data_IF_819552057788
#
_entry.id   IF_819552057788
#
_cell.length_a   1.000
_cell.length_b   1.000
_cell.length_c   1.000
_cell.angle_alpha   90.00
_cell.angle_beta   90.00
_cell.angle_gamma   90.00
#
_symmetry.space_group_name_H-M   'P 1'
#
loop_
_entity.id
_entity.type
_entity.pdbx_description
1 polymer ?
#
# COMPACT_ATOMS: atom_id res chain seq x y z
N UNK A 1 -92.87 -30.35 3.72
CA UNK A 1 -92.40 -31.79 3.69
C UNK A 1 -90.80 -31.52 3.26
N UNK A 2 -89.90 -32.32 4.26
CA UNK A 2 -88.15 -32.50 4.15
C UNK A 2 -87.35 -31.58 5.30
N UNK A 3 -87.47 -31.88 6.19
CA UNK A 3 -86.23 -31.36 7.25
C UNK A 3 -85.27 -31.80 6.73
N UNK A 4 -83.81 -30.95 6.27
CA UNK A 4 -82.42 -31.06 6.93
C UNK A 4 -81.74 -30.50 7.68
N UNK A 5 -81.69 -30.92 8.67
CA UNK A 5 -80.60 -30.88 9.51
C UNK A 5 -79.41 -30.49 9.92
N UNK A 6 -79.15 -30.05 11.08
CA UNK A 6 -78.18 -29.50 11.39
C UNK A 6 -76.30 -29.77 11.26
N UNK A 7 -75.84 -29.12 10.48
CA UNK A 7 -74.45 -29.02 10.24
C UNK A 7 -73.35 -28.46 11.61
N UNK A 8 -73.06 -28.99 12.35
CA UNK A 8 -72.12 -27.84 13.19
C UNK A 8 -70.48 -28.11 12.38
N UNK A 9 -70.14 -27.15 12.09
CA UNK A 9 -68.78 -26.61 11.85
C UNK A 9 -68.08 -26.23 12.71
N UNK A 10 -67.38 -27.03 13.22
CA UNK A 10 -66.22 -26.37 14.63
C UNK A 10 -65.44 -25.47 13.67
N UNK A 11 -65.51 -24.07 15.07
CA UNK A 11 -64.60 -23.21 15.38
C UNK A 11 -63.02 -24.07 15.34
N UNK A 12 -62.62 -24.10 14.27
CA UNK A 12 -60.48 -24.31 14.55
C UNK A 12 -59.72 -23.59 13.54
N UNK A 13 -59.03 -22.42 13.72
CA UNK A 13 -58.03 -21.70 13.62
C UNK A 13 -58.48 -20.27 12.96
N UNK A 14 -58.05 -19.58 13.15
CA UNK A 14 -56.18 -19.32 12.97
C UNK A 14 -55.19 -18.85 13.99
N UNK A 15 -54.47 -19.72 14.99
CA UNK A 15 -53.47 -19.20 15.73
C UNK A 15 -52.40 -19.32 15.47
N UNK A 16 -52.03 -19.88 13.95
CA UNK A 16 -50.75 -19.97 13.43
C UNK A 16 -50.15 -19.30 12.04
N UNK A 17 -51.34 -18.25 12.09
CA UNK A 17 -50.57 -17.16 11.12
C UNK A 17 -49.37 -16.09 11.91
N UNK A 18 -49.37 -15.53 13.50
CA UNK A 18 -48.64 -14.75 14.18
C UNK A 18 -47.16 -15.17 14.50
N UNK A 19 -47.18 -16.23 14.30
CA UNK A 19 -45.69 -17.08 14.65
C UNK A 19 -44.66 -17.27 13.72
N UNK A 20 -45.28 -16.94 12.34
CA UNK A 20 -44.46 -16.65 11.26
C UNK A 20 -43.89 -15.91 10.74
N UNK A 21 -44.27 -14.44 11.17
CA UNK A 21 -44.03 -13.39 10.44
C UNK A 21 -42.82 -12.45 11.94
N UNK A 22 -41.98 -13.18 12.31
CA UNK A 22 -41.18 -13.14 13.72
C UNK A 22 -39.65 -13.95 13.02
N UNK A 23 -39.88 -15.00 12.45
CA UNK A 23 -38.79 -15.77 12.10
C UNK A 23 -38.28 -15.07 10.66
N UNK A 24 -38.84 -14.36 9.63
CA UNK A 24 -38.11 -13.72 8.53
C UNK A 24 -37.73 -12.51 8.86
N UNK A 25 -37.85 -12.08 9.86
CA UNK A 25 -36.33 -10.64 10.25
C UNK A 25 -35.29 -11.04 10.68
N UNK A 26 -35.50 -12.35 11.65
CA UNK A 26 -34.43 -13.09 11.50
C UNK A 26 -33.12 -13.26 10.63
N UNK A 27 -33.53 -13.56 9.40
CA UNK A 27 -32.87 -14.25 7.97
C UNK A 27 -32.69 -12.96 6.96
N UNK A 28 -32.58 -12.02 7.80
CA UNK A 28 -32.25 -10.61 6.86
C UNK A 28 -31.02 -9.94 7.61
N UNK A 29 -30.18 -10.49 8.46
CA UNK A 29 -29.31 -10.05 9.46
C UNK A 29 -28.15 -10.06 9.37
N UNK A 30 -27.41 -10.67 8.25
CA UNK A 30 -26.13 -10.96 7.97
C UNK A 30 -25.41 -9.58 7.69
N UNK A 31 -25.83 -8.40 7.64
CA UNK A 31 -25.07 -7.28 7.57
C UNK A 31 -25.18 -5.95 8.13
N UNK A 32 -25.65 -5.91 9.65
CA UNK A 32 -25.80 -5.07 10.54
C UNK A 32 -24.36 -4.82 11.46
N UNK A 33 -23.98 -6.07 11.17
CA UNK A 33 -22.82 -5.84 12.26
C UNK A 33 -21.62 -4.98 11.77
N UNK A 34 -21.12 -5.44 9.97
CA UNK A 34 -20.32 -3.94 9.98
C UNK A 34 -20.11 -3.06 10.34
N UNK A 35 -21.58 -2.19 10.30
CA UNK A 35 -21.74 -1.02 10.42
C UNK A 35 -21.58 -0.31 11.96
N UNK A 36 -21.83 -1.39 13.28
CA UNK A 36 -22.04 -1.13 14.37
C UNK A 36 -20.22 -1.55 14.56
N UNK A 37 -19.66 -2.25 14.05
CA UNK A 37 -18.44 -2.50 14.51
C UNK A 37 -16.93 -1.35 13.90
N UNK A 38 -17.91 -0.67 12.95
CA UNK A 38 -16.94 0.36 12.02
C UNK A 38 -17.29 1.76 13.13
N UNK A 39 -18.49 1.80 13.62
CA UNK A 39 -18.92 2.90 14.27
C UNK A 39 -17.89 3.07 15.79
N UNK A 40 -18.09 1.75 16.28
CA UNK A 40 -17.51 1.42 17.66
C UNK A 40 -15.61 1.68 17.42
N UNK A 41 -14.99 0.52 16.67
CA UNK A 41 -13.68 0.09 16.58
C UNK A 41 -12.99 0.84 15.23
N UNK A 42 -13.88 1.68 14.75
CA UNK A 42 -13.02 2.52 13.54
C UNK A 42 -12.30 1.79 12.24
N UNK A 43 -12.20 2.64 11.59
CA UNK A 43 -11.69 1.66 10.07
C UNK A 43 -10.30 0.90 10.63
N UNK A 44 -10.36 -0.58 10.11
CA UNK A 44 -9.33 -1.31 9.98
C UNK A 44 -7.68 -1.16 9.75
N UNK A 45 -6.90 -0.74 10.28
CA UNK A 45 -5.31 -0.52 10.69
C UNK A 45 -4.34 -1.21 10.39
N UNK A 46 -3.85 -1.01 9.31
CA UNK A 46 -2.40 -1.51 9.12
C UNK A 46 -0.88 -0.65 9.68
N UNK A 47 -0.25 -1.64 10.95
CA UNK A 47 0.56 -1.01 11.48
C UNK A 47 1.60 -0.89 10.50
N UNK A 48 2.24 0.33 11.24
CA UNK A 48 3.66 0.72 11.08
C UNK A 48 4.80 -0.54 11.41
N UNK A 49 5.88 -0.67 10.23
CA UNK A 49 6.78 -1.83 11.02
C UNK A 49 7.82 -1.26 11.54
N UNK A 50 8.18 0.20 11.32
CA UNK A 50 9.44 0.55 11.79
C UNK A 50 9.08 2.45 12.31
N UNK A 51 9.71 2.72 13.29
CA UNK A 51 9.48 4.35 13.72
C UNK A 51 10.97 5.16 13.16
N UNK A 52 10.48 5.62 12.69
CA UNK A 52 11.70 6.84 12.58
C UNK A 52 11.66 8.22 12.87
N UNK A 53 13.25 8.83 13.57
CA UNK A 53 12.96 9.70 13.87
C UNK A 53 12.87 10.65 13.24
N UNK A 54 11.45 12.07 13.49
CA UNK A 54 11.05 12.47 12.94
C UNK A 54 12.36 13.82 12.79
N UNK A 55 13.54 14.39 13.77
CA UNK A 55 14.13 15.19 13.46
C UNK A 55 15.37 15.47 13.02
N UNK A 56 15.35 14.15 12.41
CA UNK A 56 17.32 13.43 12.08
C UNK A 56 17.03 13.90 10.10
N UNK A 57 17.98 14.54 10.17
CA UNK A 57 18.17 14.72 8.11
C UNK A 57 17.80 13.49 7.24
N UNK A 58 16.31 12.93 6.68
CA UNK A 58 17.20 11.59 6.16
C UNK A 58 16.77 11.79 5.15
N UNK A 59 17.30 10.95 3.84
CA UNK A 59 17.07 10.81 2.63
C UNK A 59 16.60 10.03 2.30
N UNK A 60 15.52 10.15 1.09
CA UNK A 60 15.58 9.05 0.46
C UNK A 60 16.20 8.52 -0.75
N UNK A 61 16.52 7.39 -1.05
CA UNK A 61 17.50 6.40 -2.25
C UNK A 61 16.53 5.27 -3.01
N UNK A 62 16.61 5.70 -4.28
CA UNK A 62 16.13 4.49 -4.89
C UNK A 62 16.69 4.21 -5.73
N UNK A 63 17.49 2.47 -5.34
CA UNK A 63 18.37 1.84 -6.54
C UNK A 63 17.71 0.80 -7.07
N UNK A 64 18.29 0.72 -8.40
CA UNK A 64 18.00 0.18 -9.18
C UNK A 64 18.84 -0.05 -10.35
N UNK A 65 19.80 -1.26 -9.70
CA UNK A 65 21.19 -1.53 -10.64
C UNK A 65 20.91 -2.70 -11.34
N UNK A 66 19.79 -3.35 -11.50
CA UNK A 66 19.45 -4.18 -12.23
C UNK A 66 18.12 -3.85 -13.66
N UNK A 67 18.46 -2.52 -13.24
CA UNK A 67 17.57 -1.74 -14.49
C UNK A 67 16.22 -2.30 -14.56
N UNK A 68 15.22 -2.56 -13.90
CA UNK A 68 13.91 -3.05 -13.62
C UNK A 68 13.25 -2.18 -13.99
N UNK A 69 13.37 -0.68 -13.43
CA UNK A 69 12.35 0.30 -13.92
C UNK A 69 12.49 0.44 -15.53
N UNK A 70 11.34 0.89 -15.92
CA UNK A 70 11.11 1.20 -17.60
C UNK A 70 12.32 2.33 -17.55
N UNK A 71 11.76 3.61 -17.02
CA UNK A 71 12.77 4.66 -17.37
C UNK A 71 13.19 5.09 -15.87
N UNK A 72 14.15 5.70 -16.11
CA UNK A 72 14.91 6.44 -14.60
C UNK A 72 14.18 7.49 -14.48
N UNK A 73 13.79 8.24 -15.08
CA UNK A 73 12.70 9.15 -14.13
C UNK A 73 12.18 8.87 -13.56
N UNK A 74 11.09 7.73 -13.72
CA UNK A 74 10.34 7.02 -12.24
C UNK A 74 11.01 6.85 -11.25
N UNK A 75 12.37 6.24 -10.97
CA UNK A 75 13.28 6.18 -9.61
C UNK A 75 12.74 7.38 -8.77
N UNK A 76 12.87 8.62 -9.53
CA UNK A 76 12.70 9.99 -8.96
C UNK A 76 11.18 10.41 -8.70
N UNK A 77 10.42 9.79 -9.50
CA UNK A 77 8.96 9.46 -8.90
C UNK A 77 8.28 9.11 -8.28
N UNK A 78 9.21 7.62 -7.31
CA UNK A 78 8.73 6.84 -6.57
C UNK A 78 9.90 7.26 -5.39
N UNK A 79 11.38 8.08 -5.30
CA UNK A 79 11.76 8.77 -4.43
C UNK A 79 10.90 9.99 -4.00
N UNK A 80 10.63 10.76 -4.71
CA UNK A 80 9.61 11.95 -4.34
C UNK A 80 8.20 11.95 -3.66
N UNK A 81 7.57 10.93 -4.49
CA UNK A 81 6.53 10.72 -3.45
C UNK A 81 6.35 9.80 -2.15
N UNK A 82 7.55 9.12 -1.73
CA UNK A 82 7.85 8.64 -0.52
C UNK A 82 8.11 10.14 0.49
N UNK A 83 8.75 10.56 0.06
CA UNK A 83 9.42 12.04 0.82
C UNK A 83 7.95 12.95 0.72
N UNK A 84 7.03 13.35 -0.22
CA UNK A 84 5.93 13.95 -0.06
C UNK A 84 4.83 13.35 1.05
N UNK A 85 5.17 12.04 0.54
CA UNK A 85 4.33 11.19 1.67
C UNK A 85 4.71 10.97 3.31
N UNK A 86 5.85 10.72 3.58
CA UNK A 86 6.52 10.94 4.66
C UNK A 86 6.66 12.38 5.34
N UNK A 87 6.52 13.39 5.08
CA UNK A 87 6.21 15.19 5.19
C UNK A 87 4.96 15.07 5.35
N UNK A 88 4.30 15.23 4.43
CA UNK A 88 2.23 15.04 4.43
C UNK A 88 1.96 14.63 5.89
N UNK A 89 2.33 12.65 6.27
CA UNK A 89 2.37 12.02 6.62
C UNK A 89 3.17 12.86 8.61
N UNK A 90 4.26 13.96 8.63
CA UNK A 90 4.68 14.30 9.60
C UNK A 90 5.35 13.19 10.45
N UNK A 91 5.98 12.13 9.69
CA UNK A 91 6.37 10.86 9.73
C UNK A 91 8.16 11.49 10.41
N UNK A 92 8.21 12.32 9.51
CA UNK A 92 9.62 13.35 8.71
C UNK A 92 9.44 15.09 9.31
N UNK A 93 9.89 15.24 9.51
CA UNK A 93 10.15 16.76 9.44
C UNK A 93 10.95 17.85 9.01
N UNK A 94 12.74 16.65 8.57
CA UNK A 94 13.84 17.21 7.87
C UNK A 94 13.95 15.91 6.59
N UNK A 95 13.07 15.88 5.69
CA UNK A 95 13.60 15.35 4.86
C UNK A 95 15.11 15.95 3.44
N UNK A 96 16.03 15.60 3.08
CA UNK A 96 16.50 15.84 2.51
C UNK A 96 16.15 15.35 0.87
N UNK A 97 16.33 16.20 -0.41
CA UNK A 97 15.54 16.16 -1.67
C UNK A 97 15.98 14.98 -2.06
N UNK A 98 15.43 13.85 -3.15
CA UNK A 98 16.40 12.52 -3.72
C UNK A 98 17.55 13.04 -4.56
N UNK A 99 16.93 13.91 -5.06
CA UNK A 99 17.55 14.35 -6.68
C UNK A 99 19.11 14.69 -6.40
N UNK A 100 19.50 15.48 -4.67
CA UNK A 100 20.79 15.35 -4.35
C UNK A 100 21.73 14.02 -4.51
N UNK A 101 20.82 13.05 -3.77
CA UNK A 101 21.78 11.62 -3.16
C UNK A 101 21.47 11.17 -4.59
N UNK A 102 20.73 11.54 -6.04
CA UNK A 102 21.16 11.15 -7.14
C UNK A 102 21.90 11.28 -7.86
N UNK A 103 22.83 12.70 -7.49
CA UNK A 103 23.61 13.51 -8.16
C UNK A 103 24.85 13.47 -7.23
N UNK A 104 25.13 13.30 -5.99
CA UNK A 104 26.09 12.85 -5.04
C UNK A 104 26.76 11.22 -5.76
N UNK A 105 25.85 10.18 -6.16
CA UNK A 105 26.22 9.13 -6.96
C UNK A 105 26.47 9.26 -8.56
N UNK A 106 26.05 10.16 -9.24
CA UNK A 106 26.42 10.08 -10.74
C UNK A 106 27.97 10.97 -10.39
N UNK A 107 28.22 11.32 -9.69
CA UNK A 107 29.80 11.81 -9.78
C UNK A 107 30.49 10.94 -9.62
N UNK A 108 30.47 9.70 -9.14
CA UNK A 108 31.45 8.59 -9.34
C UNK A 108 31.49 8.33 -10.17
N UNK A 109 32.81 7.99 -10.89
CA UNK A 109 33.18 7.52 -11.60
C UNK A 109 34.57 6.35 -12.06
N UNK A 110 34.72 5.83 -10.56
CA UNK A 110 35.18 4.73 -10.21
C UNK A 110 34.95 3.75 -9.90
N UNK A 111 34.25 3.07 -11.18
CA UNK A 111 34.02 1.32 -11.25
C UNK A 111 32.89 0.55 -10.27
N UNK A 112 32.97 0.99 -8.93
CA UNK A 112 32.91 0.54 -7.99
C UNK A 112 31.62 1.32 -7.38
N UNK A 113 29.96 0.45 -6.56
CA UNK A 113 29.26 1.30 -6.49
C UNK A 113 29.24 2.17 -5.02
N UNK A 114 29.18 3.47 -5.00
CA UNK A 114 29.18 4.03 -3.83
C UNK A 114 28.73 3.08 -2.15
N UNK A 115 29.59 3.02 -1.58
CA UNK A 115 28.51 2.25 -0.11
C UNK A 115 27.18 3.02 0.36
N UNK A 116 26.47 2.69 0.68
CA UNK A 116 24.87 3.41 1.11
C UNK A 116 24.69 4.49 1.90
N UNK A 117 25.72 4.45 3.06
CA UNK A 117 26.19 5.44 3.80
C UNK A 117 27.13 6.60 3.69
N UNK A 118 27.63 6.35 2.59
CA UNK A 118 28.44 7.21 1.98
C UNK A 118 27.63 8.33 0.98
N UNK A 119 26.64 7.19 0.48
CA UNK A 119 25.06 8.25 -0.39
C UNK A 119 24.71 9.02 0.54
N UNK A 120 24.63 8.67 1.81
CA UNK A 120 23.51 9.89 2.88
C UNK A 120 24.66 11.26 2.69
N UNK A 121 25.54 10.82 3.81
CA UNK A 121 26.79 11.59 4.09
C UNK A 121 27.02 12.86 3.36
N UNK A 122 27.43 12.25 1.81
CA UNK A 122 27.41 13.37 0.35
C UNK A 122 26.35 14.23 0.53
N UNK A 123 25.23 14.13 1.12
CA UNK A 123 24.38 14.49 1.02
C UNK A 123 23.71 15.31 2.48
N UNK A 124 24.50 15.50 4.09
CA UNK A 124 24.77 15.64 4.82
C UNK A 124 23.51 15.03 5.32
N UNK A 125 22.91 14.05 5.08
CA UNK A 125 21.60 13.00 6.03
C UNK A 125 22.75 12.45 6.92
N UNK A 126 21.74 12.14 7.87
CA UNK A 126 22.19 11.48 9.20
C UNK A 126 21.37 10.04 8.71
N UNK A 127 20.02 9.62 8.20
CA UNK A 127 19.43 8.71 7.78
C UNK A 127 19.26 8.65 6.38
N UNK A 128 19.24 7.27 5.62
CA UNK A 128 18.97 7.03 4.73
C UNK A 128 18.07 5.50 4.29
N UNK A 129 16.64 5.96 3.68
CA UNK A 129 15.93 5.18 3.64
C UNK A 129 16.17 4.69 1.80
N UNK A 130 17.14 3.41 1.78
CA UNK A 130 17.46 2.92 0.73
C UNK A 130 16.80 1.35 0.40
N UNK A 131 16.15 2.13 -0.68
CA UNK A 131 14.83 0.91 -1.37
C UNK A 131 15.71 0.47 -3.00
N UNK A 132 15.67 -1.12 -3.05
CA UNK A 132 16.05 -1.46 -3.87
C UNK A 132 14.65 -2.02 -4.52
N UNK A 133 14.93 -2.26 -6.28
CA UNK A 133 13.65 -2.43 -7.08
C UNK A 133 13.84 -4.32 -7.43
N UNK A 134 13.08 -5.00 -7.13
CA UNK A 134 13.55 -6.24 -7.55
C UNK A 134 12.35 -6.67 -8.41
N UNK A 135 11.24 -6.04 -8.84
CA UNK A 135 10.65 -6.17 -10.34
C UNK A 135 9.74 -4.97 -9.88
N UNK A 136 9.45 -4.83 -11.31
CA UNK A 136 8.53 -3.90 -11.99
C UNK A 136 8.10 -4.60 -13.42
N UNK A 137 6.14 -4.42 -13.30
CA UNK A 137 5.48 -4.85 -13.82
C UNK A 137 4.16 -4.25 -14.13
N UNK A 138 3.73 -3.88 -15.60
CA UNK A 138 2.18 -3.29 -15.56
C UNK A 138 1.44 -4.44 -15.66
N UNK A 139 1.97 -6.47 -16.39
CA UNK A 139 1.13 -7.33 -17.14
C UNK A 139 2.09 -8.74 -16.37
N UNK A 140 2.10 -9.39 -15.26
CA UNK A 140 2.42 -10.38 -15.02
C UNK A 140 2.34 -11.55 -16.45
N UNK A 141 1.24 -11.65 -16.61
CA UNK A 141 0.82 -12.76 -17.79
C UNK A 141 0.98 -12.07 -19.33
N UNK A 142 1.02 -10.96 -19.36
CA UNK A 142 1.15 -10.13 -20.87
C UNK A 142 -0.05 -10.60 -21.19
N UNK A 143 -1.62 -10.37 -20.41
CA UNK A 143 -2.77 -10.52 -20.95
C UNK A 143 -3.82 -9.89 -20.01
N UNK A 144 -3.60 -9.29 -18.36
CA UNK A 144 -3.88 -8.52 -17.55
C UNK A 144 -3.30 -7.47 -17.34
N UNK A 145 -3.93 -6.70 -17.27
CA UNK A 145 -3.56 -5.70 -16.85
C UNK A 145 -3.31 -5.25 -14.73
N UNK A 146 -2.35 -5.50 -14.14
CA UNK A 146 -1.73 -5.93 -13.05
C UNK A 146 -0.88 -5.42 -12.52
N UNK A 147 -0.48 -3.78 -12.86
CA UNK A 147 0.36 -3.35 -12.40
C UNK A 147 0.73 -3.63 -10.89
N UNK A 148 2.23 -4.06 -10.83
CA UNK A 148 2.76 -4.54 -9.42
C UNK A 148 4.50 -4.24 -9.29
N UNK A 149 4.95 -4.05 -8.20
CA UNK A 149 6.29 -4.19 -8.27
C UNK A 149 6.82 -4.72 -6.54
N UNK A 150 7.73 -5.20 -6.44
CA UNK A 150 8.42 -5.95 -5.67
C UNK A 150 9.51 -5.13 -5.40
N UNK A 151 10.10 -4.20 -3.75
CA UNK A 151 10.84 -3.16 -3.45
C UNK A 151 11.45 -4.27 -2.38
N UNK A 152 12.70 -3.99 -1.72
CA UNK A 152 13.55 -4.31 -0.24
C UNK A 152 13.62 -2.94 0.00
N UNK A 153 13.42 -2.67 1.20
CA UNK A 153 13.80 -1.41 1.65
C UNK A 153 14.66 -1.68 3.24
N UNK A 154 15.44 -1.01 2.72
CA UNK A 154 16.57 -0.50 4.95
C UNK A 154 16.54 0.47 5.10
N UNK A 155 16.96 0.95 6.67
CA UNK A 155 17.66 1.97 7.19
C UNK A 155 18.26 1.98 7.19
N UNK A 156 19.47 2.76 7.05
CA UNK A 156 20.68 2.95 7.71
C UNK A 156 20.58 4.27 8.74
N UNK A 157 21.23 4.19 9.67
CA UNK A 157 22.14 5.03 10.51
C UNK A 157 23.13 5.45 10.21
N UNK A 158 23.40 7.00 8.84
CA UNK A 158 24.69 6.77 8.41
C UNK A 158 25.97 7.56 9.38
N UNK A 159 25.63 8.04 10.60
CA UNK A 159 26.72 8.78 11.27
C UNK A 159 27.11 7.18 11.39
N UNK A 160 26.85 6.37 12.06
CA UNK A 160 27.24 4.74 12.29
C UNK A 160 27.76 3.88 11.26
N UNK A 161 27.66 4.07 10.27
CA UNK A 161 27.22 2.87 8.99
C UNK A 161 26.77 1.56 9.29
N UNK A 162 25.55 1.67 10.22
CA UNK A 162 25.03 0.78 10.43
C UNK A 162 23.48 0.40 10.45
N UNK A 163 22.86 -0.80 9.67
CA UNK A 163 21.55 -0.71 9.32
C UNK A 163 20.72 -0.91 10.68
N UNK A 164 19.78 -0.27 10.93
CA UNK A 164 18.76 -0.30 11.84
C UNK A 164 17.80 -0.64 11.72
N UNK A 165 17.30 -1.11 10.31
CA UNK A 165 16.21 -1.90 10.29
C UNK A 165 16.23 -2.40 8.54
N UNK A 166 15.57 -3.24 8.28
CA UNK A 166 15.36 -4.08 9.49
C UNK A 166 16.76 -5.36 9.70
N UNK A 167 16.18 -6.10 10.40
CA UNK A 167 17.33 -7.35 11.05
C UNK A 167 17.83 -7.91 9.82
N UNK A 168 16.98 -8.55 8.76
CA UNK A 168 17.21 -9.08 7.28
C UNK A 168 18.35 -8.11 6.73
N UNK A 169 19.00 -8.80 6.20
CA UNK A 169 20.40 -8.07 5.57
C UNK A 169 20.18 -8.17 4.05
N UNK A 170 18.81 -8.79 3.54
CA UNK A 170 18.42 -7.72 2.39
C UNK A 170 17.50 -7.07 2.51
N UNK A 171 16.76 -6.65 3.02
CA UNK A 171 15.53 -5.47 3.41
C UNK A 171 14.43 -6.03 3.62
N UNK A 172 13.69 -5.35 4.00
CA UNK A 172 12.22 -5.24 4.05
C UNK A 172 11.19 -6.05 2.70
N UNK A 173 11.11 -6.99 2.68
CA UNK A 173 10.22 -7.10 1.21
C UNK A 173 8.69 -6.65 1.18
N UNK A 174 8.72 -5.59 -0.04
CA UNK A 174 6.97 -4.79 0.17
C UNK A 174 6.76 -5.29 -1.11
N UNK A 175 5.75 -5.87 -1.49
CA UNK A 175 4.78 -5.72 -2.60
C UNK A 175 3.76 -4.90 -2.51
N UNK A 176 4.14 -4.13 -3.96
CA UNK A 176 2.83 -2.75 -4.20
C UNK A 176 2.22 -3.03 -5.30
N UNK A 177 0.92 -3.19 -5.55
CA UNK A 177 0.18 -3.48 -6.54
C UNK A 177 -1.16 -2.45 -6.85
N UNK A 178 -1.57 -1.84 -7.87
CA UNK A 178 -2.84 -1.19 -8.28
C UNK A 178 -3.85 -1.86 -8.56
N UNK A 179 -4.56 -1.79 -7.64
CA UNK A 179 -6.18 -2.93 -7.64
C UNK A 179 -6.43 -2.46 -9.36
N UNK A 180 -6.73 -4.02 -9.52
CA UNK A 180 -7.24 -4.06 -10.95
C UNK A 180 -8.21 -3.19 -11.56
N UNK A 181 -8.54 -2.39 -12.71
CA UNK A 181 -9.46 -1.66 -13.16
C UNK A 181 -10.11 -2.49 -14.27
N UNK A 182 -11.85 -2.73 -14.55
CA UNK A 182 -12.03 -3.19 -15.42
C UNK A 182 -12.04 -2.85 -16.73
N UNK A 183 -11.32 -3.24 -17.48
CA UNK A 183 -10.87 -1.99 -18.94
C UNK A 183 -9.37 -2.24 -19.73
N UNK A 184 -9.17 -2.84 -20.79
CA UNK A 184 -8.27 -3.39 -21.81
C UNK A 184 -6.70 -3.05 -21.70
N UNK A 185 -5.91 -3.79 -21.49
CA UNK A 185 -4.83 -3.55 -21.82
C UNK A 185 -4.13 -2.23 -22.51
N UNK A 186 -3.31 -1.53 -21.70
CA UNK A 186 -2.95 -0.49 -22.77
C UNK A 186 -2.52 -0.17 -24.00
N UNK A 187 -3.39 0.16 -24.64
CA UNK A 187 -2.94 -0.35 -26.40
C UNK A 187 -1.77 0.89 -26.72
N UNK A 188 -1.40 1.71 -26.19
CA UNK A 188 -0.95 2.58 -26.54
C UNK A 188 0.64 2.87 -25.89
N UNK A 189 1.48 3.32 -26.25
CA UNK A 189 2.51 3.67 -25.53
C UNK A 189 2.52 4.83 -24.11
N UNK A 190 1.65 5.23 -24.83
CA UNK A 190 0.97 6.71 -23.38
C UNK A 190 0.16 6.39 -22.27
N UNK A 191 -0.84 5.18 -23.05
CA UNK A 191 -1.28 4.67 -21.59
C UNK A 191 -0.54 3.98 -20.83
N UNK A 192 0.36 3.19 -21.40
CA UNK A 192 1.80 2.21 -20.64
C UNK A 192 1.98 3.43 -19.76
N UNK A 193 2.67 4.42 -20.70
CA UNK A 193 3.99 5.77 -19.66
C UNK A 193 2.96 5.99 -18.39
N UNK A 194 1.98 6.03 -18.87
CA UNK A 194 0.80 6.63 -17.44
C UNK A 194 0.34 5.63 -16.51
N UNK A 195 0.25 4.43 -16.67
CA UNK A 195 0.00 3.23 -15.59
C UNK A 195 1.45 3.15 -15.20
N UNK A 196 2.56 3.28 -16.01
CA UNK A 196 3.98 3.20 -15.09
C UNK A 196 4.44 4.26 -14.03
N UNK A 197 4.15 5.57 -14.52
CA UNK A 197 3.71 6.70 -13.47
C UNK A 197 3.08 6.39 -12.16
N UNK A 198 1.86 5.97 -12.71
CA UNK A 198 0.85 5.71 -11.33
C UNK A 198 1.38 5.07 -10.54
N UNK A 199 1.95 3.68 -11.13
CA UNK A 199 2.39 2.73 -10.27
C UNK A 199 3.76 3.45 -9.48
N UNK A 200 4.69 4.17 -10.01
CA UNK A 200 5.63 4.91 -9.26
C UNK A 200 5.90 5.42 -8.15
N UNK A 201 4.41 6.26 -8.39
CA UNK A 201 3.98 6.91 -7.15
C UNK A 201 3.56 6.35 -6.17
N UNK A 202 2.53 5.59 -6.84
CA UNK A 202 2.08 4.21 -5.57
C UNK A 202 3.11 3.47 -4.52
N UNK A 203 4.44 3.19 -5.41
CA UNK A 203 5.08 2.40 -4.82
C UNK A 203 6.22 3.15 -3.40
N UNK A 204 6.02 4.56 -4.27
CA UNK A 204 6.58 5.66 -2.99
C UNK A 204 5.55 5.89 -1.84
N UNK A 205 4.52 5.72 -2.21
CA UNK A 205 3.36 6.02 -1.11
C UNK A 205 3.57 4.71 -0.32
N UNK A 206 3.32 2.92 -0.77
CA UNK A 206 3.61 1.61 -0.05
C UNK A 206 5.27 2.09 0.72
N UNK A 207 6.31 2.66 -0.09
CA UNK A 207 7.24 2.45 1.05
C UNK A 207 6.77 3.79 1.99
N UNK A 208 6.60 4.50 2.07
CA UNK A 208 6.65 5.30 3.22
C UNK A 208 5.49 5.16 4.15
N UNK A 209 4.33 4.18 3.75
CA UNK A 209 3.57 3.59 4.39
C UNK A 209 4.04 2.36 5.51
N UNK A 210 5.14 1.75 5.58
CA UNK A 210 5.94 1.27 6.68
C UNK A 210 6.24 1.92 7.57
N UNK A 211 6.43 3.17 7.80
CA UNK A 211 7.00 4.21 8.77
C UNK A 211 5.52 4.59 9.61
N UNK A 212 4.54 4.62 8.99
CA UNK A 212 3.17 5.27 9.95
C UNK A 212 1.93 3.98 9.88
N UNK A 213 1.17 4.21 10.85
CA UNK A 213 -0.37 3.29 10.63
C UNK A 213 -1.06 4.28 10.05
N UNK A 214 -2.19 3.17 9.37
CA UNK A 214 -2.99 3.68 8.07
C UNK A 214 -3.83 2.87 7.61
N UNK A 215 -5.23 3.05 7.63
CA UNK A 215 -5.88 2.17 6.86
C UNK A 215 -5.54 1.44 6.11
N UNK A 216 -6.60 -0.23 5.84
CA UNK A 216 -6.43 -0.69 5.68
C UNK A 216 -6.57 0.19 4.12
N UNK A 217 -7.44 0.29 4.00
CA UNK A 217 -8.64 1.13 2.57
C UNK A 217 -7.58 1.56 1.92
N UNK A 218 -6.86 2.54 1.88
CA UNK A 218 -5.94 3.13 1.82
C UNK A 218 -4.27 2.90 1.43
N UNK A 219 -3.63 1.49 2.08
CA UNK A 219 -2.78 0.70 1.68
C UNK A 219 -2.67 0.56 0.55
N UNK A 220 -1.17 0.93 -0.02
CA UNK A 220 -0.61 0.69 -1.24
C UNK A 220 -0.25 -0.89 -1.16
N UNK A 221 -0.19 -1.62 -0.20
CA UNK A 221 0.50 -3.13 -0.32
C UNK A 221 -0.71 -3.99 0.14
N UNK A 222 -1.69 -3.61 -0.43
CA UNK A 222 -2.42 -4.84 -1.10
C UNK A 222 -2.42 -5.44 -2.31
#
# INVERSE_FOLDING_TARGET
>A
MRHHRRTRRTLAAPLAALTLSVGVLALAGCNILAPAFYVIHGPEKVRKLHELDPNRPTVVFVDDRANRVPRRALRGTIARSAEETLLQRRVLRNVIASNSAVQAVSADRYGSPMPIDEIARAVEAEVIIYATVDAFTLSPDGSTVEPAAQIRVKVIDAVSGQRVWPEDRNGQAVTIRIPQRPGYAPSTRNEAAQLEDELAARIGVGMAQIFFDHERQASARR
#
